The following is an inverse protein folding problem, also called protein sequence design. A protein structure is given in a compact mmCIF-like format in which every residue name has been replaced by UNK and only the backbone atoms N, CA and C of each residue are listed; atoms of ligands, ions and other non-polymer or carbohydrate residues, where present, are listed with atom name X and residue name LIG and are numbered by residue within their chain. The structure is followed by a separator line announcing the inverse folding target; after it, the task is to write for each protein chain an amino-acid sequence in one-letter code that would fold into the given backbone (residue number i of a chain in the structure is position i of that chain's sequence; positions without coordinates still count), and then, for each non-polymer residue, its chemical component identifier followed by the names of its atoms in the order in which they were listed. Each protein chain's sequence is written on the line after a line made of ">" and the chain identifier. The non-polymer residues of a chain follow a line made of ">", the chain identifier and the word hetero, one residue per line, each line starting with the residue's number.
data_IF_655021753225
#
_entry.id   IF_655021753225
#
_cell.length_a   1.000
_cell.length_b   1.000
_cell.length_c   1.000
_cell.angle_alpha   90.00
_cell.angle_beta   90.00
_cell.angle_gamma   90.00
#
_symmetry.space_group_name_H-M   'P 1'
#
loop_
_entity.id
_entity.type
_entity.pdbx_description
1 polymer ?
#
# COMPACT_ATOMS: atom_id res chain seq x y z
N UNK A 1 -4.92 11.67 -19.67
CA UNK A 1 -3.27 11.06 -20.03
C UNK A 1 -3.46 9.55 -19.61
N UNK A 2 -3.29 9.07 -21.31
CA UNK A 2 -3.04 7.56 -21.10
C UNK A 2 -1.50 7.09 -20.67
N UNK A 3 -1.65 6.30 -19.09
CA UNK A 3 -0.56 5.96 -18.50
C UNK A 3 -1.35 4.39 -19.01
N UNK A 4 -1.17 4.09 -20.25
CA UNK A 4 -0.89 2.25 -20.42
C UNK A 4 0.08 2.23 -21.45
N UNK A 5 1.15 1.09 -21.09
CA UNK A 5 1.49 1.03 -22.27
C UNK A 5 1.15 -0.46 -23.48
N UNK A 6 0.81 0.08 -24.32
CA UNK A 6 -0.53 -0.43 -25.59
C UNK A 6 -0.36 -1.71 -25.69
N UNK A 7 0.62 -2.07 -25.88
CA UNK A 7 1.54 -3.73 -25.37
C UNK A 7 1.15 -4.35 -24.13
N UNK A 8 0.55 -3.91 -23.48
CA UNK A 8 0.35 -4.68 -22.18
C UNK A 8 -0.94 -5.32 -22.05
N UNK A 9 -1.07 -6.17 -22.30
CA UNK A 9 -2.95 -7.02 -22.41
C UNK A 9 -3.24 -7.34 -21.02
N UNK A 10 -4.38 -6.80 -20.17
CA UNK A 10 -4.72 -7.04 -18.87
C UNK A 10 -4.53 -8.32 -18.21
N UNK A 11 -4.77 -9.73 -19.43
CA UNK A 11 -4.92 -10.81 -19.57
C UNK A 11 -3.78 -11.17 -18.78
N UNK A 12 -2.47 -10.59 -19.25
CA UNK A 12 -0.98 -10.94 -18.56
C UNK A 12 -0.92 -10.25 -17.28
N UNK A 13 -1.61 -10.28 -16.75
CA UNK A 13 -1.75 -9.54 -15.72
C UNK A 13 -2.23 -10.53 -14.60
N UNK A 14 -1.85 -10.98 -13.49
CA UNK A 14 -2.82 -11.57 -12.17
C UNK A 14 -1.87 -11.23 -10.62
N UNK A 15 -3.02 -11.28 -9.81
CA UNK A 15 -2.73 -11.16 -8.11
C UNK A 15 -2.47 -12.58 -8.08
N UNK A 16 -1.32 -12.78 -7.36
CA UNK A 16 -1.03 -14.21 -6.81
C UNK A 16 -0.72 -14.04 -5.25
N UNK A 17 -1.64 -14.53 -4.45
CA UNK A 17 -2.05 -14.10 -2.93
C UNK A 17 -2.47 -15.30 -2.39
N UNK A 18 -2.72 -14.92 -0.96
CA UNK A 18 -3.26 -16.40 -0.14
C UNK A 18 -4.62 -16.16 -0.54
N UNK A 19 -5.23 -15.07 -1.38
CA UNK A 19 -7.10 -15.04 -1.35
C UNK A 19 -7.15 -16.01 -2.88
N UNK A 20 -6.05 -16.33 -3.78
CA UNK A 20 -5.80 -16.63 -5.34
C UNK A 20 -6.55 -18.04 -4.98
N UNK A 21 -7.33 -18.64 -5.93
CA UNK A 21 -8.10 -19.87 -5.79
C UNK A 21 -7.32 -20.63 -6.06
N UNK A 22 -7.33 -22.12 -6.01
CA UNK A 22 -6.04 -23.44 -6.35
C UNK A 22 -6.43 -23.43 -7.35
N UNK A 23 -7.31 -23.84 -8.14
CA UNK A 23 -7.50 -23.78 -9.41
C UNK A 23 -6.86 -22.86 -10.39
N UNK A 24 -7.00 -21.84 -10.30
CA UNK A 24 -6.26 -20.52 -10.59
C UNK A 24 -4.98 -21.08 -11.04
N UNK A 25 -4.14 -21.17 -9.82
CA UNK A 25 -3.32 -20.56 -9.45
C UNK A 25 -1.58 -21.58 -10.66
N UNK A 26 -2.46 -22.64 -11.35
CA UNK A 26 -1.57 -23.17 -12.14
C UNK A 26 -1.70 -22.26 -13.55
N UNK A 27 -2.85 -21.49 -13.71
CA UNK A 27 -2.70 -20.80 -15.20
C UNK A 27 -2.00 -19.81 -14.81
N UNK A 28 -2.50 -19.08 -13.98
CA UNK A 28 -1.36 -17.84 -13.52
C UNK A 28 0.09 -18.18 -13.42
N UNK A 29 0.65 -19.25 -13.16
CA UNK A 29 2.45 -19.48 -13.38
C UNK A 29 2.41 -19.47 -14.49
N UNK A 30 1.56 -19.98 -15.83
CA UNK A 30 1.84 -20.40 -17.37
C UNK A 30 1.94 -19.01 -17.53
N UNK A 31 0.68 -17.85 -17.82
CA UNK A 31 0.56 -16.79 -18.51
C UNK A 31 1.20 -15.88 -18.52
N UNK A 32 1.08 -15.24 -16.74
CA UNK A 32 1.06 -14.08 -16.26
C UNK A 32 2.38 -13.59 -16.26
N UNK A 33 2.49 -12.35 -16.98
CA UNK A 33 3.82 -11.72 -17.24
C UNK A 33 3.85 -10.90 -15.93
N UNK A 34 2.85 -9.96 -15.30
CA UNK A 34 3.18 -9.53 -14.59
C UNK A 34 2.27 -9.65 -13.05
N UNK A 35 3.07 -10.25 -12.11
CA UNK A 35 2.64 -10.47 -11.01
C UNK A 35 2.59 -9.90 -9.67
N UNK A 36 1.33 -9.62 -8.66
CA UNK A 36 0.90 -8.83 -7.94
C UNK A 36 1.05 -9.68 -6.96
N UNK A 37 2.20 -9.49 -5.88
CA UNK A 37 2.00 -10.42 -4.81
C UNK A 37 2.04 -9.86 -3.20
N UNK A 38 2.55 -10.62 -2.19
CA UNK A 38 2.94 -9.72 -1.02
C UNK A 38 4.41 -10.56 -0.66
N UNK A 39 5.15 -10.35 0.27
CA UNK A 39 6.25 -10.64 0.33
C UNK A 39 5.91 -12.24 1.47
N UNK A 40 5.08 -12.03 1.76
CA UNK A 40 4.71 -13.62 2.18
C UNK A 40 4.75 -14.60 1.21
N UNK A 41 4.02 -14.15 0.54
CA UNK A 41 3.24 -15.11 -0.72
C UNK A 41 4.68 -15.49 -1.50
N UNK A 42 5.67 -14.67 -1.76
CA UNK A 42 6.96 -14.36 -2.25
C UNK A 42 7.28 -15.53 -1.38
N UNK A 43 7.78 -15.93 -0.29
CA UNK A 43 8.34 -16.55 0.40
C UNK A 43 7.41 -18.10 0.78
N UNK A 44 6.59 -18.26 0.96
CA UNK A 44 5.81 -19.81 0.71
C UNK A 44 5.44 -20.11 -0.53
N UNK A 45 5.36 -19.48 -1.71
CA UNK A 45 4.27 -19.56 -2.37
C UNK A 45 5.45 -19.82 -3.48
N UNK A 46 6.08 -18.53 -3.82
CA UNK A 46 6.98 -18.64 -5.54
C UNK A 46 8.35 -18.99 -4.85
N UNK A 47 9.09 -18.63 -4.37
CA UNK A 47 10.19 -19.27 -4.05
C UNK A 47 10.72 -20.50 -3.97
N UNK A 48 9.63 -21.23 -2.70
CA UNK A 48 10.01 -22.59 -2.53
C UNK A 48 9.53 -23.14 -4.09
N UNK A 49 8.85 -23.04 -4.79
CA UNK A 49 8.51 -23.92 -5.71
C UNK A 49 9.18 -23.06 -7.06
N UNK A 50 10.05 -22.34 -6.86
CA UNK A 50 10.69 -22.03 -7.68
C UNK A 50 10.48 -22.55 -9.30
N UNK A 51 10.91 -24.45 -9.83
CA UNK A 51 11.04 -24.50 -10.67
C UNK A 51 9.22 -24.31 -12.01
N UNK A 52 8.44 -24.17 -11.08
CA UNK A 52 7.35 -24.27 -11.70
C UNK A 52 6.85 -22.67 -11.99
N UNK A 53 7.70 -21.61 -11.14
CA UNK A 53 8.01 -20.56 -12.11
C UNK A 53 9.02 -19.87 -12.67
N UNK A 54 9.66 -20.74 -13.18
CA UNK A 54 11.34 -20.76 -14.00
C UNK A 54 10.70 -19.79 -15.12
N UNK A 55 9.66 -19.74 -15.88
CA UNK A 55 9.16 -18.71 -17.23
C UNK A 55 9.52 -17.18 -16.55
N UNK A 56 8.78 -16.74 -15.35
CA UNK A 56 8.68 -16.15 -14.58
C UNK A 56 10.21 -15.66 -14.06
N UNK A 57 10.38 -16.27 -13.84
CA UNK A 57 12.10 -16.14 -12.77
C UNK A 57 13.33 -15.82 -13.81
N UNK A 58 13.43 -16.78 -15.27
CA UNK A 58 13.97 -16.71 -16.06
C UNK A 58 14.45 -15.26 -16.91
N UNK A 59 13.04 -14.31 -16.83
CA UNK A 59 12.73 -12.92 -17.51
C UNK A 59 12.44 -12.31 -16.80
N UNK A 60 12.73 -12.18 -15.82
CA UNK A 60 12.11 -11.14 -14.34
C UNK A 60 13.13 -10.10 -14.76
N UNK A 61 12.47 -8.74 -15.39
CA UNK A 61 13.17 -7.45 -15.55
C UNK A 61 12.99 -6.69 -14.84
N UNK A 62 11.95 -6.89 -13.37
CA UNK A 62 11.56 -5.73 -12.87
C UNK A 62 11.00 -6.44 -11.56
N UNK A 63 11.43 -5.93 -10.26
CA UNK A 63 10.61 -6.15 -9.17
C UNK A 63 10.51 -4.99 -8.44
N UNK A 64 8.75 -4.40 -8.48
CA UNK A 64 8.42 -3.38 -8.00
C UNK A 64 8.28 -3.39 -6.72
N UNK A 65 8.69 -2.98 -5.36
CA UNK A 65 8.07 -3.14 -4.23
C UNK A 65 7.50 -1.38 -3.50
N UNK A 66 6.17 -1.69 -3.36
CA UNK A 66 5.39 -0.09 -3.25
C UNK A 66 5.44 -0.64 -1.54
N UNK A 67 5.36 0.65 -1.01
CA UNK A 67 5.15 1.37 0.09
C UNK A 67 6.79 0.76 0.83
N UNK A 68 7.66 1.13 0.59
CA UNK A 68 8.84 0.36 1.02
C UNK A 68 9.17 0.70 2.41
N UNK A 69 8.66 1.51 2.59
CA UNK A 69 8.82 2.56 4.17
C UNK A 69 7.69 1.49 5.28
N UNK A 70 7.05 0.54 4.72
CA UNK A 70 6.29 -0.54 5.63
C UNK A 70 7.28 -1.62 6.26
N UNK A 71 8.55 -1.74 5.60
CA UNK A 71 9.06 -3.01 5.89
C UNK A 71 10.31 -2.80 6.32
N UNK A 72 10.15 -2.41 7.90
CA UNK A 72 11.21 -1.74 8.99
C UNK A 72 10.64 -2.47 9.96
N UNK A 73 11.77 -2.70 10.99
CA UNK A 73 12.00 -3.38 12.01
C UNK A 73 12.40 -4.76 11.67
N UNK A 74 12.03 -6.12 12.67
CA UNK A 74 12.03 -7.34 12.35
C UNK A 74 11.44 -7.84 11.40
N UNK A 75 9.86 -7.26 10.95
CA UNK A 75 9.43 -7.79 9.69
C UNK A 75 10.23 -7.23 8.46
N UNK A 76 10.63 -6.21 8.60
CA UNK A 76 11.65 -5.77 7.36
C UNK A 76 13.20 -6.46 7.31
N UNK A 77 13.70 -6.98 8.19
CA UNK A 77 14.50 -7.95 8.25
C UNK A 77 14.36 -9.17 7.72
N UNK A 78 13.14 -9.89 7.95
CA UNK A 78 12.53 -11.07 7.08
C UNK A 78 12.42 -10.63 5.54
N UNK A 79 11.90 -9.75 4.96
CA UNK A 79 11.43 -8.77 3.79
C UNK A 79 12.72 -8.51 3.29
N UNK A 80 13.89 -8.37 3.70
CA UNK A 80 14.85 -8.24 2.94
C UNK A 80 15.81 -9.70 2.44
N UNK A 81 15.54 -10.71 3.50
CA UNK A 81 16.26 -12.37 3.19
C UNK A 81 15.23 -12.43 2.50
N UNK A 82 13.68 -12.29 2.06
CA UNK A 82 12.92 -13.27 1.15
C UNK A 82 13.60 -12.33 -0.22
N UNK A 83 13.89 -11.05 -0.49
CA UNK A 83 14.28 -10.62 -1.31
C UNK A 83 15.55 -10.98 -2.14
N UNK A 84 16.82 -11.04 -1.30
CA UNK A 84 18.07 -11.87 -1.54
C UNK A 84 17.73 -13.37 -1.62
N UNK A 85 17.00 -14.02 -1.60
CA UNK A 85 17.01 -14.98 -2.20
C UNK A 85 16.07 -15.38 -3.28
N UNK A 86 15.30 -14.40 -3.49
CA UNK A 86 15.27 -13.78 -5.35
C UNK A 86 16.30 -13.21 -5.87
N UNK A 87 16.89 -12.56 -5.74
CA UNK A 87 17.97 -12.84 -6.36
C UNK A 87 18.71 -13.52 -6.71
N UNK A 88 19.32 -14.74 -5.58
CA UNK A 88 19.66 -15.97 -5.96
C UNK A 88 19.22 -16.48 -6.73
N UNK A 89 17.69 -16.55 -6.77
CA UNK A 89 17.05 -17.88 -7.90
C UNK A 89 17.39 -17.02 -9.31
N UNK A 90 17.22 -15.32 -9.11
CA UNK A 90 16.77 -14.95 -10.39
C UNK A 90 18.41 -15.03 -11.13
N UNK A 91 19.51 -14.62 -9.96
CA UNK A 91 20.90 -14.93 -11.07
C UNK A 91 21.12 -16.98 -11.06
N UNK A 92 20.41 -17.65 -10.71
CA UNK A 92 20.66 -19.27 -11.05
C UNK A 92 19.94 -19.12 -12.58
N UNK A 93 18.60 -18.51 -12.53
CA UNK A 93 17.86 -18.76 -14.21
C UNK A 93 18.72 -17.95 -14.90
N UNK A 94 19.51 -16.62 -14.49
CA UNK A 94 20.18 -16.05 -15.65
C UNK A 94 19.64 -14.81 -15.73
N UNK A 95 18.96 -13.92 -14.70
CA UNK A 95 18.64 -13.19 -14.89
C UNK A 95 18.76 -12.10 -13.38
N UNK A 96 18.92 -10.86 -13.79
CA UNK A 96 19.15 -9.66 -12.80
C UNK A 96 18.34 -8.41 -12.75
N UNK A 97 16.96 -8.45 -12.49
CA UNK A 97 16.12 -8.19 -11.99
C UNK A 97 16.44 -6.55 -11.46
N UNK A 98 15.66 -5.61 -12.11
CA UNK A 98 15.90 -4.11 -11.40
C UNK A 98 15.17 -3.81 -10.40
N UNK A 99 15.61 -3.41 -9.16
CA UNK A 99 14.51 -3.12 -8.33
C UNK A 99 14.12 -1.64 -8.43
N UNK A 100 12.52 -1.55 -8.30
CA UNK A 100 12.08 0.07 -7.96
C UNK A 100 11.31 0.18 -7.09
N UNK A 101 11.75 0.80 -6.07
CA UNK A 101 10.84 1.11 -4.25
C UNK A 101 9.69 2.56 -4.85
N UNK A 102 8.67 2.48 -4.28
CA UNK A 102 7.87 3.20 -3.95
C UNK A 102 7.75 3.46 -2.30
N UNK A 103 7.89 4.95 -1.69
CA UNK A 103 8.17 4.89 -0.55
C UNK A 103 7.23 6.18 -0.42
N UNK A 104 6.39 6.44 0.90
CA UNK A 104 6.16 7.84 1.66
C UNK A 104 7.47 8.36 2.49
N UNK A 105 7.11 9.76 2.48
CA UNK A 105 8.17 10.64 2.75
C UNK A 105 8.83 9.99 4.20
N UNK A 106 10.06 9.51 4.20
CA UNK A 106 10.90 9.00 5.13
C UNK A 106 11.97 10.02 5.20
N UNK A 107 12.97 9.80 6.53
CA UNK A 107 14.25 10.92 6.20
C UNK A 107 15.34 9.97 5.52
N UNK A 108 15.57 8.83 5.36
CA UNK A 108 16.40 8.13 4.71
C UNK A 108 16.10 6.75 3.80
N UNK A 109 15.70 7.64 2.56
CA UNK A 109 14.71 6.41 1.77
C UNK A 109 15.73 5.32 1.06
N UNK A 110 17.16 6.20 0.52
CA UNK A 110 18.08 5.19 -0.11
C UNK A 110 18.62 4.60 0.66
N UNK A 111 18.86 4.46 1.92
CA UNK A 111 19.59 3.86 3.18
C UNK A 111 18.50 2.69 3.02
N UNK A 112 17.33 2.98 3.38
CA UNK A 112 16.41 2.02 3.67
C UNK A 112 16.04 1.02 2.28
N UNK A 113 15.98 1.83 1.36
CA UNK A 113 15.73 0.58 0.10
C UNK A 113 17.08 -0.22 -0.22
N UNK A 114 18.68 0.45 0.15
CA UNK A 114 19.90 -0.44 -0.28
C UNK A 114 19.61 -1.30 1.09
N UNK A 115 19.44 -1.51 2.44
CA UNK A 115 19.21 -2.40 3.44
C UNK A 115 18.69 -2.89 3.22
N UNK A 116 17.04 -3.14 2.51
CA UNK A 116 16.10 -3.78 1.97
C UNK A 116 16.47 -4.64 0.94
N UNK A 117 16.87 -3.92 -0.08
CA UNK A 117 17.25 -4.78 -0.78
C UNK A 117 18.91 -5.30 -1.31
N UNK A 118 19.60 -5.26 -0.50
CA UNK A 118 21.16 -5.02 -0.89
C UNK A 118 21.76 -5.01 -1.83
N UNK A 119 20.99 -3.47 -2.88
CA UNK A 119 21.72 -3.05 -4.10
C UNK A 119 21.58 -1.36 -3.52
N UNK A 120 22.72 -0.69 -4.81
CA UNK A 120 22.31 0.74 -4.50
C UNK A 120 21.06 1.04 -5.29
N UNK A 121 20.82 2.09 -4.48
CA UNK A 121 19.61 3.16 -5.27
C UNK A 121 19.96 4.62 -5.19
N UNK A 122 19.83 4.84 -6.32
CA UNK A 122 18.90 6.33 -6.58
C UNK A 122 17.81 6.93 -5.68
N UNK A 123 17.90 8.11 -4.93
CA UNK A 123 16.84 8.67 -4.60
C UNK A 123 16.26 9.55 -5.51
N UNK A 124 14.79 9.10 -6.05
CA UNK A 124 14.02 10.31 -7.24
C UNK A 124 12.88 10.70 -5.72
N UNK A 125 13.38 12.25 -5.69
CA UNK A 125 12.22 13.21 -4.61
C UNK A 125 11.67 14.29 -4.91
N UNK A 126 12.29 14.66 -6.54
CA UNK A 126 11.86 15.75 -7.12
C UNK A 126 10.42 15.82 -7.56
N UNK A 127 9.24 16.00 -6.25
CA UNK A 127 8.14 16.16 -6.85
C UNK A 127 7.68 17.17 -7.77
N UNK A 128 7.37 16.99 -8.85
CA UNK A 128 6.77 18.01 -9.84
C UNK A 128 5.51 17.84 -9.99
N UNK A 129 4.71 17.15 -8.98
CA UNK A 129 3.46 17.12 -9.48
C UNK A 129 2.49 18.27 -9.65
N UNK A 130 1.14 18.62 -9.94
CA UNK A 130 0.32 19.85 -9.61
C UNK A 130 -0.16 20.02 -8.59
N UNK A 131 -0.40 20.71 -7.82
CA UNK A 131 -0.97 20.69 -6.21
C UNK A 131 -1.67 22.21 -6.23
N UNK A 132 -2.69 21.79 -5.57
CA UNK A 132 -3.55 23.35 -5.15
C UNK A 132 -3.22 23.56 -3.58
N UNK A 133 -3.98 24.91 -3.58
CA UNK A 133 -4.12 25.37 -2.05
C UNK A 133 -4.33 24.07 -1.36
N UNK A 134 -3.81 23.85 0.24
CA UNK A 134 -4.35 23.15 1.06
C UNK A 134 -4.32 23.53 2.44
N UNK A 135 -5.18 23.85 3.02
CA UNK A 135 -5.71 24.58 4.11
C UNK A 135 -5.43 23.51 5.09
N UNK A 136 -4.64 23.43 5.91
CA UNK A 136 -4.36 22.65 7.18
C UNK A 136 -5.10 23.36 8.73
N UNK A 137 -5.83 22.78 9.16
CA UNK A 137 -7.28 22.93 10.39
C UNK A 137 -6.14 22.65 11.65
N UNK A 138 -5.99 22.97 12.81
CA UNK A 138 -6.36 22.38 14.09
C UNK A 138 -7.77 23.25 14.43
N UNK A 139 -8.74 21.63 15.15
CA UNK A 139 -9.90 21.42 15.52
C UNK A 139 -9.87 21.84 16.93
N UNK A 140 -9.92 21.89 17.96
CA UNK A 140 -9.98 22.05 19.69
C UNK A 140 -11.98 21.97 19.54
N UNK A 141 -12.08 20.96 20.39
CA UNK A 141 -13.78 20.46 20.50
C UNK A 141 -14.14 21.74 21.48
N UNK A 142 -15.42 22.38 21.26
CA UNK A 142 -15.42 23.59 22.08
C UNK A 142 -15.81 22.68 23.62
N UNK A 143 -16.02 23.66 25.07
CA UNK A 143 -16.35 23.41 25.88
C UNK A 143 -18.01 23.22 26.67
N UNK A 144 -18.36 22.32 26.91
CA UNK A 144 -19.66 22.26 27.26
C UNK A 144 -19.72 22.39 28.67
N UNK A 145 -18.86 22.16 29.81
CA UNK A 145 -19.21 22.32 31.10
C UNK A 145 -17.77 23.37 31.47
N UNK A 146 -17.79 24.77 31.39
CA UNK A 146 -16.83 25.30 31.94
C UNK A 146 -16.15 25.07 33.53
N UNK A 147 -17.45 24.77 34.47
CA UNK A 147 -16.70 24.71 35.62
C UNK A 147 -15.82 23.34 35.77
N UNK A 148 -15.91 22.27 35.30
CA UNK A 148 -15.26 20.87 35.20
C UNK A 148 -14.23 20.98 33.84
N UNK A 149 -13.92 22.17 33.04
CA UNK A 149 -13.29 22.01 31.79
C UNK A 149 -13.72 20.98 30.75
N UNK A 150 -14.93 20.70 30.95
CA UNK A 150 -15.03 19.46 30.33
C UNK A 150 -15.27 19.69 28.69
N UNK A 151 -15.21 18.79 27.59
CA UNK A 151 -14.96 19.50 25.91
C UNK A 151 -16.13 18.18 25.76
N UNK A 152 -16.60 18.73 24.35
CA UNK A 152 -17.05 17.72 23.62
C UNK A 152 -15.74 16.75 22.82
N UNK A 153 -16.81 15.71 22.71
CA UNK A 153 -16.06 14.71 22.50
C UNK A 153 -15.34 14.95 21.01
N UNK A 154 -13.91 15.00 20.69
CA UNK A 154 -13.30 15.19 19.18
C UNK A 154 -13.92 13.59 18.22
N UNK A 155 -14.55 12.88 19.12
CA UNK A 155 -15.17 11.79 17.99
C UNK A 155 -16.43 12.15 17.41
N UNK A 156 -17.35 12.50 18.32
CA UNK A 156 -18.34 13.61 18.04
C UNK A 156 -18.29 14.41 17.30
N UNK A 157 -17.10 15.70 17.29
CA UNK A 157 -17.05 16.81 16.47
C UNK A 157 -16.59 16.19 14.82
N UNK A 158 -15.77 15.26 15.26
CA UNK A 158 -15.13 14.69 14.16
C UNK A 158 -16.72 14.10 12.91
N UNK A 159 -17.36 13.46 14.05
CA UNK A 159 -18.70 13.19 13.10
C UNK A 159 -19.46 14.07 12.61
N UNK A 160 -19.61 15.07 13.28
CA UNK A 160 -20.46 16.66 12.63
C UNK A 160 -19.79 17.24 11.80
N UNK A 161 -18.75 17.02 11.36
CA UNK A 161 -18.00 17.88 10.69
C UNK A 161 -17.83 16.81 9.33
N UNK A 162 -17.75 15.58 9.61
CA UNK A 162 -17.84 14.77 8.21
C UNK A 162 -19.39 14.86 7.72
N UNK A 163 -20.06 14.68 8.43
CA UNK A 163 -21.45 14.42 8.21
C UNK A 163 -21.75 15.88 7.44
N UNK A 164 -21.79 17.45 7.99
CA UNK A 164 -21.46 18.55 7.01
C UNK A 164 -21.08 18.58 5.98
N UNK A 165 -20.02 17.91 5.72
CA UNK A 165 -19.17 18.03 4.49
C UNK A 165 -19.40 16.74 3.46
N UNK A 166 -20.32 15.80 4.00
CA UNK A 166 -20.72 14.75 3.14
C UNK A 166 -22.27 15.04 2.33
N UNK A 167 -22.91 15.87 3.28
CA UNK A 167 -24.17 16.68 3.02
C UNK A 167 -24.00 17.96 2.16
N UNK A 168 -23.15 18.55 2.07
CA UNK A 168 -22.61 19.51 1.40
C UNK A 168 -21.95 18.87 -0.63
N UNK A 169 -22.05 17.49 -0.42
CA UNK A 169 -21.33 16.65 -1.47
C UNK A 169 -19.82 17.01 -1.72
N UNK A 170 -19.25 17.22 -0.43
CA UNK A 170 -17.66 17.07 -0.33
C UNK A 170 -16.98 15.76 -0.15
N UNK A 171 -16.50 15.18 -1.17
CA UNK A 171 -15.72 13.93 -1.27
C UNK A 171 -14.82 14.26 0.40
N UNK A 172 -14.74 13.48 1.24
CA UNK A 172 -14.80 13.23 2.80
C UNK A 172 -13.83 12.02 2.94
N UNK A 173 -12.52 12.35 3.81
CA UNK A 173 -12.15 10.91 4.64
C UNK A 173 -11.97 11.51 6.11
N UNK A 174 -12.50 10.61 6.93
CA UNK A 174 -11.98 10.58 8.40
C UNK A 174 -11.49 9.05 8.90
N UNK A 175 -10.55 9.32 9.22
CA UNK A 175 -9.62 8.84 10.33
C UNK A 175 -9.84 8.55 11.42
N UNK A 176 -10.25 7.16 12.08
CA UNK A 176 -10.13 7.06 13.71
C UNK A 176 -9.35 5.95 13.64
N UNK A 177 -8.69 5.95 14.95
CA UNK A 177 -7.32 5.86 15.68
C UNK A 177 -8.43 4.03 16.41
N UNK A 178 -9.45 3.53 15.90
CA UNK A 178 -10.28 2.27 16.28
C UNK A 178 -11.07 1.80 15.15
N UNK A 179 -11.48 0.34 14.97
CA UNK A 179 -12.50 0.14 14.14
C UNK A 179 -13.98 0.04 14.49
N UNK A 180 -13.78 0.13 16.02
CA UNK A 180 -15.20 0.46 17.03
C UNK A 180 -15.38 1.87 16.84
N UNK A 181 -14.70 2.82 16.84
CA UNK A 181 -14.84 3.97 16.40
C UNK A 181 -15.54 4.30 15.17
N UNK A 182 -14.23 3.73 14.21
CA UNK A 182 -15.53 3.90 12.69
C UNK A 182 -16.17 3.79 11.74
N UNK A 183 -16.77 2.33 12.84
CA UNK A 183 -18.38 2.00 12.79
C UNK A 183 -19.55 2.64 13.57
N UNK A 184 -18.70 3.67 14.94
CA UNK A 184 -19.73 4.75 15.17
C UNK A 184 -19.90 5.93 14.67
N UNK A 185 -18.87 6.43 14.28
CA UNK A 185 -18.82 7.61 13.11
C UNK A 185 -19.51 7.37 12.11
N UNK A 186 -19.21 6.25 11.46
CA UNK A 186 -20.13 5.84 10.25
C UNK A 186 -21.96 5.50 10.50
N UNK A 187 -22.43 5.07 11.84
CA UNK A 187 -23.77 4.35 11.96
C UNK A 187 -24.23 6.15 12.17
N UNK A 188 -23.47 6.79 12.85
CA UNK A 188 -23.94 8.16 13.33
C UNK A 188 -24.19 8.96 12.32
N UNK A 189 -23.18 9.18 11.55
CA UNK A 189 -22.94 10.38 10.09
C UNK A 189 -24.22 9.69 9.51
N UNK A 190 -24.60 7.85 9.36
CA UNK A 190 -25.79 7.48 8.27
C UNK A 190 -26.80 8.04 8.92
N UNK A 191 -27.02 7.65 10.36
CA UNK A 191 -28.12 7.81 10.96
C UNK A 191 -28.92 9.50 10.78
N UNK A 192 -27.92 10.34 10.77
CA UNK A 192 -28.01 12.01 10.77
C UNK A 192 -28.31 12.16 8.90
N UNK A 193 -27.34 11.66 8.52
CA UNK A 193 -28.14 12.07 6.67
C UNK A 193 -29.37 11.63 6.30
N UNK A 194 -30.45 10.55 7.12
CA UNK A 194 -31.21 10.28 7.28
C UNK A 194 -32.50 10.84 7.84
N UNK A 195 -31.85 11.84 8.74
CA UNK A 195 -33.28 12.76 9.18
C UNK A 195 -33.33 14.30 7.96
N UNK A 196 -34.84 13.89 7.65
CA UNK A 196 -35.22 14.81 7.00
C UNK A 196 -34.94 16.87 7.03
#
# INVERSE_FOLDING_TARGET
>A
RQLFCSDLKIEELATFDGDTPQAERAEIRKRTRIVLTNPDMLHIGILPNHQSWYRLLRHLRYVVIDEAHIYRGVFGSHVADVLRRLRRLCNLYGSTPQFICCSATIANPGEHAERLTGLPFEVVDNDGSPHGGKDFVFWNPPIIDETKGTRRSANSEATSLFTELVTKDIRSLTFARTRRLTELIYSYSKQRLAEP
#
